data_IF_287900698202
#
_entry.id   IF_287900698202
#
_cell.length_a   1.000
_cell.length_b   1.000
_cell.length_c   1.000
_cell.angle_alpha   90.00
_cell.angle_beta   90.00
_cell.angle_gamma   90.00
#
_symmetry.space_group_name_H-M   'P 1'
#
loop_
_entity.id
_entity.type
_entity.pdbx_description
1 polymer ?
#
# COMPACT_ATOMS: atom_id res chain seq x y z
N UNK A 1 20.46 -9.56 -9.40
CA UNK A 1 19.97 -9.47 -8.23
C UNK A 1 19.27 -9.50 -8.07
N UNK A 2 18.23 -10.46 -6.96
CA UNK A 2 16.83 -10.20 -6.73
C UNK A 2 16.50 -9.15 -6.23
N UNK A 3 17.62 -8.89 -5.21
CA UNK A 3 17.85 -7.25 -4.51
C UNK A 3 17.74 -6.24 -5.48
N UNK A 4 18.09 -6.34 -6.41
CA UNK A 4 17.93 -4.57 -7.74
C UNK A 4 16.93 -4.90 -8.49
N UNK A 5 16.36 -6.50 -8.38
CA UNK A 5 15.11 -6.21 -9.48
C UNK A 5 13.72 -5.36 -8.58
N UNK A 6 13.87 -5.98 -7.12
CA UNK A 6 12.83 -5.08 -6.17
C UNK A 6 13.00 -4.04 -6.24
N UNK A 7 14.35 -3.34 -6.16
CA UNK A 7 14.53 -1.87 -6.15
C UNK A 7 14.07 -1.04 -7.28
N UNK A 8 14.21 -1.82 -8.66
CA UNK A 8 13.74 -0.97 -9.24
C UNK A 8 12.05 -1.22 -9.35
N UNK A 9 11.41 -2.34 -9.22
CA UNK A 9 10.04 -2.78 -9.06
C UNK A 9 9.31 -1.20 -8.09
N UNK A 10 10.07 -1.79 -6.89
CA UNK A 10 9.64 -0.72 -6.06
C UNK A 10 9.86 1.07 -6.51
N UNK A 11 11.15 1.52 -7.04
CA UNK A 11 11.04 2.75 -7.79
C UNK A 11 10.03 3.30 -8.57
N UNK A 12 9.77 2.25 -9.56
CA UNK A 12 8.73 2.00 -10.34
C UNK A 12 7.15 3.04 -10.20
N UNK A 13 7.07 1.87 -8.92
CA UNK A 13 5.71 1.95 -8.74
C UNK A 13 5.43 3.38 -7.97
N UNK A 14 6.74 3.60 -6.87
CA UNK A 14 6.94 4.97 -6.05
C UNK A 14 6.53 5.74 -6.95
N UNK A 15 7.06 5.81 -8.62
CA UNK A 15 6.78 7.23 -9.33
C UNK A 15 5.61 6.98 -9.77
N UNK A 16 4.75 6.57 -10.17
CA UNK A 16 3.54 5.83 -10.80
C UNK A 16 2.47 6.36 -10.03
N UNK A 17 2.78 6.31 -8.60
CA UNK A 17 1.85 6.62 -7.35
C UNK A 17 2.10 7.91 -6.75
N UNK A 18 3.03 8.70 -7.77
CA UNK A 18 3.05 10.03 -7.10
C UNK A 18 3.52 10.14 -5.71
N UNK A 19 4.97 9.45 -5.24
CA UNK A 19 5.35 9.77 -4.32
C UNK A 19 6.86 10.58 -4.39
N UNK A 20 6.04 11.67 -2.90
CA UNK A 20 6.42 13.54 -3.24
C UNK A 20 7.93 13.23 -3.35
N UNK A 21 8.51 12.36 -2.09
CA UNK A 21 10.12 12.65 -2.33
C UNK A 21 10.97 11.71 -3.39
N UNK A 22 11.88 12.77 -3.53
CA UNK A 22 12.97 12.30 -4.44
C UNK A 22 14.04 10.61 -3.95
N UNK A 23 13.50 9.64 -4.57
CA UNK A 23 14.06 8.56 -4.35
C UNK A 23 14.84 8.05 -5.32
N UNK A 24 15.86 7.50 -5.40
CA UNK A 24 16.76 6.75 -6.20
C UNK A 24 17.28 5.38 -5.77
N UNK A 25 17.58 4.30 -7.05
CA UNK A 25 18.01 2.89 -6.47
C UNK A 25 19.36 3.52 -5.75
N UNK A 26 20.47 4.49 -5.52
CA UNK A 26 21.49 4.46 -4.84
C UNK A 26 21.12 4.72 -3.64
N UNK A 27 19.99 5.04 -3.32
CA UNK A 27 19.22 5.66 -1.76
C UNK A 27 18.73 4.65 -1.35
N UNK A 28 17.98 3.57 -2.51
CA UNK A 28 17.27 2.36 -1.93
C UNK A 28 18.39 1.10 -1.99
N UNK A 29 19.75 1.27 -2.00
CA UNK A 29 21.24 0.44 -1.99
C UNK A 29 21.16 0.51 -0.27
N UNK A 30 21.08 1.18 0.17
CA UNK A 30 21.00 1.54 2.02
C UNK A 30 20.28 2.20 2.57
N UNK A 31 18.88 2.19 2.55
CA UNK A 31 18.32 3.28 3.19
C UNK A 31 18.51 3.56 4.43
N UNK A 32 18.03 4.89 4.85
CA UNK A 32 17.86 5.39 6.16
C UNK A 32 16.65 4.64 6.93
N UNK A 33 16.28 5.13 8.04
CA UNK A 33 15.13 4.74 8.75
C UNK A 33 13.78 5.57 8.70
N UNK A 34 14.21 7.01 8.10
CA UNK A 34 13.27 7.53 8.24
C UNK A 34 12.69 7.54 6.48
N UNK A 35 13.49 7.38 5.62
CA UNK A 35 13.22 7.09 4.47
C UNK A 35 12.21 5.90 4.43
N UNK A 36 12.74 4.71 4.39
CA UNK A 36 11.91 3.16 4.83
C UNK A 36 10.45 3.50 5.53
N UNK A 37 10.28 4.72 6.38
CA UNK A 37 9.06 4.59 7.35
C UNK A 37 8.00 5.63 6.53
N UNK A 38 8.88 6.83 5.63
CA UNK A 38 7.99 7.30 4.79
C UNK A 38 7.08 6.83 3.34
N UNK A 39 8.25 5.59 2.91
CA UNK A 39 7.72 4.79 2.03
C UNK A 39 6.55 3.76 2.28
N UNK A 40 6.90 3.13 3.31
CA UNK A 40 5.68 2.76 4.02
C UNK A 40 4.17 3.20 4.45
N UNK A 41 4.64 4.36 5.29
CA UNK A 41 3.05 5.25 5.13
C UNK A 41 2.91 5.57 4.00
N UNK A 42 3.29 6.23 3.13
CA UNK A 42 2.72 6.61 1.86
C UNK A 42 2.02 5.15 1.41
N UNK A 43 2.93 4.31 0.95
CA UNK A 43 2.11 2.66 0.46
C UNK A 43 0.58 2.16 1.34
N UNK A 44 0.86 2.71 2.46
CA UNK A 44 -0.42 1.99 3.26
C UNK A 44 -1.38 3.16 3.30
N UNK A 45 -1.29 4.55 3.14
CA UNK A 45 -2.00 5.75 2.79
C UNK A 45 -2.95 5.82 1.61
N UNK A 46 -2.26 4.79 0.18
CA UNK A 46 -2.69 4.65 -0.95
C UNK A 46 -4.57 4.12 -0.68
N UNK A 47 -4.44 3.01 0.35
CA UNK A 47 -5.31 1.75 0.66
C UNK A 47 -6.36 2.45 1.87
N UNK A 48 -5.80 3.18 3.06
CA UNK A 48 -5.77 3.99 4.19
C UNK A 48 -5.76 5.34 4.21
N UNK A 49 -6.03 6.41 3.71
CA UNK A 49 -5.84 7.73 3.62
C UNK A 49 -5.96 8.27 5.14
N UNK A 50 -6.48 7.59 6.23
CA UNK A 50 -6.08 7.90 7.63
C UNK A 50 -5.02 7.47 8.35
N UNK A 51 -4.48 6.85 7.63
CA UNK A 51 -3.13 5.80 8.42
C UNK A 51 -2.28 7.42 8.26
N UNK A 52 -1.35 6.92 9.79
CA UNK A 52 -0.21 7.86 9.86
C UNK A 52 0.84 7.00 11.33
N UNK A 53 2.08 7.21 10.92
CA UNK A 53 3.25 6.96 11.60
C UNK A 53 3.37 7.64 12.75
N UNK A 54 3.50 7.51 14.18
CA UNK A 54 3.37 7.79 15.69
C UNK A 54 5.21 8.38 15.42
N UNK A 55 5.26 9.51 15.63
CA UNK A 55 6.46 10.28 15.67
C UNK A 55 7.40 9.54 16.62
N UNK A 56 7.15 9.02 17.68
CA UNK A 56 8.41 8.60 18.47
C UNK A 56 8.73 7.01 18.03
N UNK A 57 10.60 7.30 17.78
CA UNK A 57 10.86 5.96 17.10
C UNK A 57 10.46 4.19 17.69
N UNK A 58 10.29 4.03 18.62
CA UNK A 58 10.13 2.86 18.93
C UNK A 58 8.57 2.58 18.93
N UNK A 59 7.65 3.52 18.96
CA UNK A 59 6.09 3.74 18.41
C UNK A 59 5.61 3.46 16.98
N UNK A 60 6.78 3.97 16.18
CA UNK A 60 7.02 3.57 14.87
C UNK A 60 7.61 2.58 14.41
N UNK A 61 8.27 1.84 14.56
CA UNK A 61 8.65 0.99 14.56
C UNK A 61 7.82 -0.21 15.14
N UNK A 62 7.31 -0.22 16.26
CA UNK A 62 5.73 -0.82 16.51
C UNK A 62 4.64 -0.98 15.46
N UNK A 63 4.54 0.07 15.45
CA UNK A 63 3.14 0.12 13.80
C UNK A 63 3.42 -0.04 12.92
N UNK A 64 5.08 -0.40 12.47
CA UNK A 64 4.84 -0.89 11.12
C UNK A 64 5.12 -2.42 11.15
N UNK A 65 5.79 -2.97 12.04
CA UNK A 65 5.13 -4.94 12.70
C UNK A 65 4.04 -4.67 12.87
N UNK A 66 3.43 -3.98 13.69
CA UNK A 66 1.51 -4.00 13.74
C UNK A 66 1.11 -4.24 12.57
N UNK A 67 1.16 -3.36 10.95
CA UNK A 67 0.62 -3.33 10.28
C UNK A 67 0.58 -4.45 9.48
N UNK A 68 2.31 -4.47 9.36
CA UNK A 68 2.20 -6.04 8.66
C UNK A 68 1.35 -7.01 8.72
N UNK A 69 1.39 -7.49 10.25
CA UNK A 69 0.74 -8.68 10.98
C UNK A 69 -0.83 -8.44 10.17
N UNK A 70 -1.21 -7.06 10.55
CA UNK A 70 -2.69 -6.91 10.21
C UNK A 70 -3.23 -7.14 8.76
N UNK A 71 -2.53 -6.89 8.41
CA UNK A 71 -2.11 -7.02 6.73
C UNK A 71 -2.07 -8.42 6.18
N UNK A 72 -1.71 -9.29 7.01
CA UNK A 72 -0.90 -10.58 6.99
C UNK A 72 -0.04 -10.96 6.21
N UNK A 73 1.28 -10.21 6.55
CA UNK A 73 2.62 -10.69 5.79
C UNK A 73 3.12 -11.83 6.44
N UNK A 74 3.28 -12.86 5.90
CA UNK A 74 4.34 -13.90 6.43
C UNK A 74 5.70 -13.99 6.62
N UNK A 75 6.25 -13.01 6.31
CA UNK A 75 7.88 -12.83 6.65
C UNK A 75 8.26 -12.58 7.63
N UNK A 76 9.68 -13.14 8.04
CA UNK A 76 10.27 -12.78 9.54
C UNK A 76 10.74 -11.38 9.39
N UNK A 77 10.19 -10.48 10.42
CA UNK A 77 10.20 -9.37 11.02
C UNK A 77 10.22 -8.81 12.49
N UNK A 78 11.31 -8.30 12.65
CA UNK A 78 12.07 -7.96 14.12
C UNK A 78 12.16 -6.20 14.49
N UNK A 79 12.28 -5.83 15.24
CA UNK A 79 12.43 -3.97 15.47
C UNK A 79 14.08 -4.21 14.99
N UNK A 80 14.73 -5.25 15.50
CA UNK A 80 16.55 -5.30 15.04
C UNK A 80 16.31 -4.79 13.57
N UNK A 81 15.88 -5.36 12.79
CA UNK A 81 16.06 -4.93 11.38
C UNK A 81 15.51 -3.84 10.77
N UNK A 82 14.31 -3.34 11.57
CA UNK A 82 14.02 -1.79 11.01
C UNK A 82 14.73 -0.78 11.45
N UNK A 83 15.23 -0.92 12.61
CA UNK A 83 16.04 0.16 13.69
C UNK A 83 17.15 0.31 13.01
N UNK A 84 17.64 -0.48 11.72
CA UNK A 84 19.19 -0.37 11.22
C UNK A 84 18.58 -1.17 9.81
N UNK A 85 17.74 -0.30 8.68
CA UNK A 85 17.44 -0.86 7.93
C UNK A 85 18.09 -1.30 6.52
N UNK A 86 19.23 -0.28 6.52
CA UNK A 86 20.15 -0.15 5.74
C UNK A 86 21.68 -1.13 5.37
N UNK A 87 21.52 -1.70 6.55
CA UNK A 87 22.41 -2.95 6.98
C UNK A 87 22.41 -4.06 6.09
N UNK A 88 23.62 -4.55 5.27
CA UNK A 88 23.76 -5.46 4.21
C UNK A 88 23.04 -7.06 4.68
N UNK A 89 22.33 -7.42 5.70
CA UNK A 89 21.81 -8.31 6.26
C UNK A 89 20.07 -7.75 6.32
N UNK A 90 20.09 -6.98 6.70
CA UNK A 90 18.85 -6.27 7.30
C UNK A 90 18.07 -5.72 6.15
N UNK A 91 18.26 -5.31 5.05
CA UNK A 91 18.08 -4.42 3.83
C UNK A 91 17.14 -5.75 2.74
N UNK A 92 17.56 -6.68 2.54
CA UNK A 92 16.77 -7.80 2.07
C UNK A 92 15.52 -8.18 2.27
N UNK A 93 15.44 -8.41 3.87
CA UNK A 93 14.04 -8.73 4.61
C UNK A 93 12.81 -7.64 4.45
N UNK A 94 13.72 -6.05 4.95
CA UNK A 94 12.60 -4.56 4.46
C UNK A 94 12.36 -4.52 3.42
N UNK A 95 13.37 -4.69 2.05
CA UNK A 95 12.96 -4.38 1.15
C UNK A 95 11.78 -5.78 0.30
N UNK A 96 11.84 -7.14 1.00
CA UNK A 96 10.95 -7.92 0.89
C UNK A 96 9.64 -7.48 1.09
N UNK A 97 9.61 -6.84 2.38
CA UNK A 97 8.23 -6.67 2.93
C UNK A 97 7.75 -5.43 2.10
N UNK A 98 8.32 -4.51 2.16
CA UNK A 98 8.19 -3.16 1.03
C UNK A 98 7.73 -3.87 -0.07
N UNK A 99 8.13 -4.67 -0.83
CA UNK A 99 7.71 -5.26 -2.11
C UNK A 99 6.52 -6.12 -2.41
N UNK A 100 6.29 -6.73 -0.73
CA UNK A 100 4.98 -7.28 -0.60
C UNK A 100 3.72 -6.34 -0.70
N UNK A 101 3.87 -5.49 0.06
CA UNK A 101 3.15 -4.48 0.43
C UNK A 101 2.82 -3.51 -0.74
N UNK A 102 3.83 -3.21 -1.58
CA UNK A 102 3.32 -2.54 -2.74
C UNK A 102 2.64 -3.76 -3.93
N UNK A 103 2.68 -4.99 -3.90
CA UNK A 103 1.87 -5.90 -4.70
C UNK A 103 0.23 -6.10 -3.96
N UNK A 104 -0.05 -5.99 -2.39
CA UNK A 104 -0.63 -6.13 -1.72
C UNK A 104 -1.49 -4.73 -2.39
N UNK A 105 -1.25 -3.41 -2.47
CA UNK A 105 -1.37 -2.20 -2.40
C UNK A 105 -2.12 -2.27 -3.83
N UNK A 106 -1.84 -2.74 -4.66
CA UNK A 106 -2.21 -3.06 -6.30
C UNK A 106 -3.01 -3.75 -6.06
N UNK A 107 -3.61 -4.94 -6.01
CA UNK A 107 -4.33 -5.81 -5.54
C UNK A 107 -5.54 -5.20 -5.29
N UNK A 108 -5.56 -4.66 -4.20
CA UNK A 108 -6.46 -4.00 -3.57
C UNK A 108 -7.16 -3.06 -4.67
N UNK A 109 -6.61 -2.38 -5.28
CA UNK A 109 -6.82 -1.17 -6.01
C UNK A 109 -7.66 -1.98 -6.96
N UNK A 110 -7.14 -2.92 -7.43
CA UNK A 110 -7.93 -3.63 -8.70
C UNK A 110 -8.93 -4.18 -8.37
N UNK A 111 -9.01 -4.87 -6.98
CA UNK A 111 -10.11 -5.69 -6.25
C UNK A 111 -11.34 -4.57 -6.53
N UNK A 112 -11.06 -3.17 -6.19
CA UNK A 112 -11.69 -1.88 -6.12
C UNK A 112 -12.19 -1.59 -7.21
N UNK A 113 -11.21 -1.45 -8.26
CA UNK A 113 -12.12 -1.35 -10.12
C UNK A 113 -12.90 -2.10 -10.19
N UNK A 114 -12.53 -3.68 -10.23
CA UNK A 114 -13.92 -4.78 -10.84
C UNK A 114 -14.88 -4.42 -9.60
N UNK A 115 -14.98 -4.16 -8.73
CA UNK A 115 -16.46 -3.82 -7.33
C UNK A 115 -16.57 -2.80 -8.32
N UNK A 116 -16.26 -1.77 -8.32
CA UNK A 116 -17.17 -0.68 -8.87
C UNK A 116 -17.75 -0.86 -10.74
N UNK A 117 -17.16 -1.23 -11.61
CA UNK A 117 -17.38 -1.94 -12.17
C UNK A 117 -18.67 -2.73 -12.80
N UNK A 118 -18.61 -4.05 -11.47
CA UNK A 118 -19.68 -4.84 -11.68
C UNK A 118 -20.82 -4.05 -10.43
N UNK A 119 -20.65 -3.33 -9.65
CA UNK A 119 -21.43 -2.42 -8.83
C UNK A 119 -22.54 -1.42 -10.14
N UNK A 120 -21.66 -0.30 -11.06
CA UNK A 120 -22.11 0.16 -12.50
C UNK A 120 -22.69 -0.58 -13.06
N UNK A 121 -22.42 -1.82 -13.48
CA UNK A 121 -23.03 -3.23 -14.58
C UNK A 121 -24.32 -3.57 -13.32
N UNK A 122 -24.65 -3.85 -12.47
CA UNK A 122 -25.62 -4.11 -11.39
C UNK A 122 -26.53 -3.06 -11.55
N UNK A 123 -27.10 -1.70 -11.42
CA UNK A 123 -27.68 -0.39 -11.36
C UNK A 123 -29.42 -1.31 -12.31
N UNK A 124 -30.49 -1.42 -12.27
CA UNK A 124 -31.18 -1.23 -12.63
C UNK A 124 -31.54 0.34 -13.00
N UNK A 125 -31.80 0.60 -13.86
CA UNK A 125 -32.30 1.72 -14.01
C UNK A 125 -33.62 2.08 -13.74
N UNK A 126 -33.80 3.72 -13.09
CA UNK A 126 -34.94 3.80 -12.19
C UNK A 126 -35.73 4.08 -13.40
N UNK A 127 -36.72 3.57 -14.11
CA UNK A 127 -38.15 3.54 -14.93
C UNK A 127 -38.68 4.20 -13.97
N UNK A 128 -38.97 5.64 -14.95
CA UNK A 128 -40.08 6.71 -14.35
C UNK A 128 -40.30 6.92 -15.77
N UNK A 129 -41.95 7.36 -15.90
CA UNK A 129 -42.63 6.67 -15.20
C UNK A 129 -44.36 6.72 -16.74
N UNK A 130 -45.34 5.87 -16.34
CA UNK A 130 -46.29 6.28 -16.65
C UNK A 130 -47.98 6.43 -15.70
N UNK A 131 -48.43 7.46 -16.11
CA UNK A 131 -50.26 7.89 -14.70
C UNK A 131 -50.50 6.87 -16.42
N UNK A 132 -51.24 5.66 -15.44
CA UNK A 132 -52.79 5.63 -16.28
C UNK A 132 -54.17 5.25 -15.46
N UNK A 133 -54.75 6.36 -15.32
CA UNK A 133 -55.78 6.28 -14.92
C UNK A 133 -56.90 4.99 -15.45
N UNK A 134 -57.78 4.85 -14.26
CA UNK A 134 -58.52 3.62 -14.49
C UNK A 134 -60.00 4.67 -13.81
N UNK A 135 -60.51 5.17 -13.95
CA UNK A 135 -62.40 5.41 -13.45
C UNK A 135 -62.61 3.73 -13.34
N UNK A 136 -63.74 3.36 -12.01
CA UNK A 136 -64.52 2.66 -12.33
C UNK A 136 -65.07 2.75 -10.48
N UNK A 137 -66.01 2.64 -9.95
CA UNK A 137 -67.34 3.04 -10.99
C UNK A 137 -68.57 3.93 -9.69
#
# INVERSE_FOLDING_TARGET
SAVNEKIISLLEYLESTGYPEAVSSRTLQSPSSQLVMHIFEFIVRLTDPSFGIPSAKAAAEDCFLSTLRTLGYRGTMSKSLISTPGAMHAWPHILSALDWLRAESQAANEASMSLSFFVSSLSPSPFTPVASQTVFS
#
